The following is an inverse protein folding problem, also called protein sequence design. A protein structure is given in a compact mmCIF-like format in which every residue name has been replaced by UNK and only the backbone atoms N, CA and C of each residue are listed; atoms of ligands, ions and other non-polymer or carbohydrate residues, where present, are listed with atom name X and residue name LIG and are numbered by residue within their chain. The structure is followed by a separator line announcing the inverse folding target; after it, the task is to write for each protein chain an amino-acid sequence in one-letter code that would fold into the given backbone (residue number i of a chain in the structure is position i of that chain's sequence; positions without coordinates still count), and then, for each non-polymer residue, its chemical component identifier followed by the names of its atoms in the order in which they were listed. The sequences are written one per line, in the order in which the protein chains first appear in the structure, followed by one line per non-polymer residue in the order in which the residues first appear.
data_IF_998225145157
#
_entry.id   IF_998225145157
#
_cell.length_a   1.000
_cell.length_b   1.000
_cell.length_c   1.000
_cell.angle_alpha   90.00
_cell.angle_beta   90.00
_cell.angle_gamma   90.00
#
_symmetry.space_group_name_H-M   'P 1'
#
loop_
_entity.id
_entity.type
_entity.pdbx_description
1 polymer ?
#
# COMPACT_ATOMS: atom_id res chain seq x y z
N UNK A 1 -2.79 31.20 -13.47
CA UNK A 1 -2.35 29.99 -13.23
C UNK A 1 -3.18 29.14 -12.26
N UNK A 2 -3.73 28.02 -13.15
CA UNK A 2 -4.77 27.41 -12.82
C UNK A 2 -4.14 26.00 -12.41
N UNK A 3 -4.12 25.49 -11.36
CA UNK A 3 -3.18 24.39 -10.65
C UNK A 3 -4.77 23.23 -11.24
N UNK A 4 -4.67 22.51 -12.35
CA UNK A 4 -5.47 21.61 -12.83
C UNK A 4 -4.80 20.09 -11.86
N UNK A 5 -5.98 19.71 -11.10
CA UNK A 5 -5.78 18.33 -10.72
C UNK A 5 -5.35 17.39 -11.64
N UNK A 6 -4.31 16.39 -11.70
CA UNK A 6 -4.27 15.33 -12.39
C UNK A 6 -4.79 14.06 -11.83
N UNK A 7 -5.52 14.31 -11.56
CA UNK A 7 -6.50 12.98 -11.12
C UNK A 7 -6.79 11.99 -12.39
N UNK A 8 -5.95 11.25 -13.11
CA UNK A 8 -6.51 10.22 -13.76
C UNK A 8 -7.69 9.52 -12.79
N UNK A 9 -8.59 9.11 -13.47
CA UNK A 9 -9.82 8.68 -12.59
C UNK A 9 -8.96 7.47 -12.15
N UNK A 10 -8.95 7.15 -10.37
CA UNK A 10 -8.19 6.05 -10.00
C UNK A 10 -9.17 5.62 -9.97
N UNK A 11 -9.07 4.18 -10.52
CA UNK A 11 -9.77 2.79 -10.24
C UNK A 11 -9.60 2.65 -8.76
N UNK A 12 -11.00 2.62 -7.88
CA UNK A 12 -11.24 3.13 -6.34
C UNK A 12 -9.85 1.85 -5.64
N UNK A 13 -9.26 2.37 -4.20
CA UNK A 13 -8.90 1.34 -3.31
C UNK A 13 -8.95 0.61 -3.59
N UNK A 14 -8.21 -0.85 -3.85
CA UNK A 14 -8.40 -2.04 -3.41
C UNK A 14 -9.09 -2.28 -2.31
N UNK A 15 -8.36 -1.64 -1.23
CA UNK A 15 -9.22 -1.87 0.09
C UNK A 15 -9.95 0.06 0.33
N UNK A 16 -11.15 0.01 0.86
CA UNK A 16 -11.27 1.51 1.22
C UNK A 16 -10.51 1.79 2.41
N UNK A 17 -10.17 2.89 2.53
CA UNK A 17 -9.85 3.98 3.71
C UNK A 17 -10.69 4.19 5.18
N UNK A 18 -10.77 3.13 5.16
CA UNK A 18 -11.86 3.14 6.52
C UNK A 18 -11.52 1.68 7.19
N UNK A 19 -12.03 1.78 8.75
CA UNK A 19 -11.88 0.92 9.13
C UNK A 19 -12.66 -0.62 8.75
N UNK A 20 -13.99 -0.30 8.07
CA UNK A 20 -14.90 -1.30 8.23
C UNK A 20 -14.01 -1.93 6.46
N UNK A 21 -13.43 -1.10 5.83
CA UNK A 21 -12.83 -1.75 4.20
C UNK A 21 -11.76 -2.31 5.30
N UNK A 22 -11.08 -1.76 5.81
CA UNK A 22 -9.88 -2.59 6.41
C UNK A 22 -10.39 -4.29 6.82
N UNK A 23 -10.76 -3.90 7.89
CA UNK A 23 -11.26 -5.08 8.67
C UNK A 23 -11.95 -6.25 7.26
N UNK A 24 -12.46 -6.01 6.40
CA UNK A 24 -13.22 -6.60 5.63
C UNK A 24 -12.16 -7.55 5.05
N UNK A 25 -11.41 -7.15 4.03
CA UNK A 25 -10.21 -7.25 3.44
C UNK A 25 -8.91 -7.99 4.26
N UNK A 26 -9.49 -8.30 5.94
CA UNK A 26 -8.39 -8.79 6.57
C UNK A 26 -9.01 -10.49 6.82
N UNK A 27 -8.43 -11.39 7.31
CA UNK A 27 -8.57 -12.53 7.75
C UNK A 27 -8.39 -12.93 9.08
N UNK A 28 -10.08 -13.51 9.92
CA UNK A 28 -9.10 -14.35 10.83
C UNK A 28 -8.56 -13.71 12.06
N UNK A 29 -7.29 -14.05 12.23
CA UNK A 29 -6.62 -13.47 13.45
C UNK A 29 -5.56 -11.90 13.06
N UNK A 30 -5.54 -11.55 11.98
CA UNK A 30 -5.23 -10.50 11.67
C UNK A 30 -6.19 -9.40 11.66
N UNK A 31 -7.66 -9.68 11.58
CA UNK A 31 -8.69 -8.73 11.78
C UNK A 31 -9.14 -8.65 13.27
N UNK A 32 -8.93 -9.40 13.79
CA UNK A 32 -8.75 -9.42 15.66
C UNK A 32 -8.08 -8.32 15.59
N UNK A 33 -6.65 -8.60 15.48
CA UNK A 33 -5.40 -7.48 15.67
C UNK A 33 -5.48 -6.29 15.92
N UNK A 34 -5.96 -6.04 14.88
CA UNK A 34 -6.29 -4.73 13.64
C UNK A 34 -7.10 -3.91 14.53
N UNK A 35 -8.56 -4.57 14.98
CA UNK A 35 -9.33 -4.16 15.99
C UNK A 35 -8.76 -3.80 17.50
N UNK A 36 -8.01 -5.17 17.76
CA UNK A 36 -7.12 -4.60 18.97
C UNK A 36 -6.40 -3.69 19.41
N UNK A 37 -5.85 -3.30 18.25
CA UNK A 37 -4.80 -2.23 17.80
C UNK A 37 -5.49 -0.79 18.25
N UNK A 38 -6.37 -0.92 17.23
CA UNK A 38 -6.97 0.63 16.79
C UNK A 38 -7.59 1.08 18.00
N UNK A 39 -8.58 -0.10 18.89
CA UNK A 39 -9.23 0.33 19.86
C UNK A 39 -8.64 0.66 21.36
N UNK A 40 -6.99 0.35 21.12
CA UNK A 40 -6.32 0.54 21.96
C UNK A 40 -5.29 1.79 21.65
N UNK A 41 -5.20 2.25 20.98
CA UNK A 41 -5.00 3.39 20.45
C UNK A 41 -5.56 4.59 21.02
N UNK A 42 -4.53 5.60 21.24
CA UNK A 42 -5.21 7.31 21.74
C UNK A 42 -5.43 7.85 20.02
N UNK A 43 -6.44 8.92 20.42
CA UNK A 43 -6.96 9.41 19.40
C UNK A 43 -6.29 9.79 18.48
N UNK A 44 -5.28 10.60 18.74
CA UNK A 44 -3.78 10.76 18.02
C UNK A 44 -2.82 10.17 16.85
N UNK A 45 -3.04 8.40 17.52
CA UNK A 45 -2.34 7.77 16.90
C UNK A 45 -3.50 6.87 16.33
N UNK A 46 -4.56 6.81 16.21
CA UNK A 46 -5.63 6.00 15.72
C UNK A 46 -5.53 6.03 13.84
N UNK A 47 -4.56 7.53 12.91
CA UNK A 47 -4.84 7.34 12.04
C UNK A 47 -3.29 6.47 11.62
N UNK A 48 -2.56 7.08 12.20
CA UNK A 48 -1.04 5.49 12.35
C UNK A 48 -1.33 4.75 11.94
N UNK A 49 -2.34 3.98 13.12
CA UNK A 49 -3.09 2.32 13.26
C UNK A 49 -3.45 2.10 11.69
N UNK A 50 -4.40 3.13 11.44
CA UNK A 50 -5.33 3.10 10.01
C UNK A 50 -4.89 2.83 8.84
N UNK A 51 -3.69 3.76 8.70
CA UNK A 51 -2.54 3.78 7.41
C UNK A 51 -1.60 2.40 7.47
N UNK A 52 -1.15 2.20 8.95
CA UNK A 52 -0.22 1.12 8.89
C UNK A 52 -1.19 -0.26 8.44
N UNK A 53 -2.34 -0.84 8.66
CA UNK A 53 -3.12 -1.09 8.61
C UNK A 53 -3.65 -1.59 6.90
N UNK A 54 -3.90 -0.48 6.45
CA UNK A 54 -4.56 -0.17 5.17
C UNK A 54 -3.46 -0.61 4.00
N UNK A 55 -2.21 -0.47 4.45
CA UNK A 55 -0.85 -0.61 3.90
C UNK A 55 -0.87 -2.28 3.76
N UNK A 56 -0.85 -3.00 4.76
CA UNK A 56 -1.11 -4.22 4.71
C UNK A 56 -2.03 -4.94 4.38
N UNK A 57 -3.11 -4.81 4.62
CA UNK A 57 -4.07 -4.97 3.59
C UNK A 57 -3.88 -4.69 2.16
N UNK A 58 -3.67 -3.86 1.99
CA UNK A 58 -3.76 -3.57 0.48
C UNK A 58 -2.44 -4.38 -0.44
N UNK A 59 -1.37 -4.50 0.52
CA UNK A 59 -0.15 -5.49 0.28
C UNK A 59 -1.20 -7.28 -0.08
N UNK A 60 -1.81 -7.88 0.94
CA UNK A 60 -2.68 -8.64 0.93
C UNK A 60 -3.65 -9.00 0.05
N UNK A 61 -4.18 -7.99 -0.62
CA UNK A 61 -5.08 -8.06 -1.65
C UNK A 61 -4.63 -7.96 -2.78
N UNK A 62 -3.03 -7.98 -3.01
CA UNK A 62 -2.33 -7.66 -4.67
C UNK A 62 -2.32 -8.91 -5.01
N UNK A 63 -2.87 -8.95 -6.16
CA UNK A 63 -2.95 -10.06 -7.21
C UNK A 63 -1.56 -10.34 -7.81
N UNK A 64 -0.72 -9.55 -7.35
CA UNK A 64 0.86 -10.09 -7.95
C UNK A 64 1.39 -10.23 -6.81
N UNK A 65 1.11 -10.37 -5.55
CA UNK A 65 1.99 -10.61 -4.48
C UNK A 65 2.34 -11.87 -4.30
N UNK A 66 1.72 -12.87 -4.39
CA UNK A 66 2.21 -14.82 -5.03
C UNK A 66 3.45 -14.42 -6.14
N UNK A 67 3.20 -13.67 -7.02
CA UNK A 67 4.67 -14.05 -7.75
C UNK A 67 5.58 -13.67 -7.77
N UNK A 68 5.17 -12.15 -7.19
CA UNK A 68 6.74 -11.13 -6.59
C UNK A 68 7.25 -12.01 -5.50
N UNK A 69 6.72 -12.83 -4.32
CA UNK A 69 6.99 -13.64 -3.39
C UNK A 69 7.74 -14.33 -3.81
N UNK A 70 7.39 -15.56 -4.89
CA UNK A 70 7.66 -16.59 -5.77
C UNK A 70 8.88 -15.72 -6.33
N UNK A 71 9.21 -14.85 -7.27
CA UNK A 71 10.26 -14.36 -7.76
C UNK A 71 10.96 -13.95 -6.80
N UNK A 72 11.06 -13.83 -5.96
CA UNK A 72 11.96 -13.34 -4.72
C UNK A 72 12.87 -14.06 -3.97
N UNK A 73 11.78 -14.86 -4.04
CA UNK A 73 12.50 -16.96 -3.58
C UNK A 73 13.39 -17.05 -4.14
N UNK A 74 13.04 -17.76 -5.42
CA UNK A 74 13.60 -18.00 -6.55
C UNK A 74 15.02 -17.44 -6.43
N UNK A 75 14.61 -16.05 -6.45
CA UNK A 75 15.85 -14.80 -7.12
C UNK A 75 15.63 -14.77 -8.20
N UNK A 76 14.69 -14.56 -8.72
CA UNK A 76 14.50 -14.45 -10.06
C UNK A 76 13.91 -12.62 -10.41
N UNK A 77 13.75 -11.94 -9.25
CA UNK A 77 13.14 -10.64 -9.40
C UNK A 77 14.20 -9.88 -10.33
N UNK A 78 13.73 -9.17 -11.13
CA UNK A 78 14.10 -8.13 -12.67
C UNK A 78 15.07 -7.24 -11.80
N UNK A 79 16.18 -7.56 -11.67
CA UNK A 79 17.03 -6.33 -11.25
C UNK A 79 17.42 -5.95 -12.33
N UNK A 80 17.35 -4.42 -11.73
CA UNK A 80 17.42 -3.47 -12.46
C UNK A 80 18.64 -1.81 -11.80
N UNK A 81 19.59 -1.28 -12.14
CA UNK A 81 20.69 -0.43 -11.70
C UNK A 81 20.00 0.75 -11.06
N UNK A 82 20.41 0.90 -9.87
CA UNK A 82 19.78 1.99 -9.23
C UNK A 82 19.60 3.65 -9.99
N UNK A 83 20.65 3.95 -11.24
CA UNK A 83 20.77 4.62 -11.84
C UNK A 83 19.51 4.96 -13.37
N UNK A 84 18.87 3.23 -13.58
CA UNK A 84 18.02 3.01 -14.84
C UNK A 84 16.52 3.38 -13.70
N UNK A 85 16.53 2.55 -12.57
CA UNK A 85 15.36 3.46 -11.54
C UNK A 85 15.00 4.94 -11.40
N UNK A 86 16.52 5.51 -11.34
CA UNK A 86 16.22 7.07 -11.20
C UNK A 86 15.90 7.35 -12.47
N UNK A 87 16.35 6.77 -13.64
CA UNK A 87 15.84 7.79 -14.42
C UNK A 87 14.49 7.66 -15.30
N UNK A 88 14.11 6.38 -14.61
CA UNK A 88 12.51 5.92 -15.14
C UNK A 88 11.76 6.85 -13.83
N UNK A 89 11.86 7.35 -12.89
CA UNK A 89 11.55 8.16 -11.91
C UNK A 89 11.28 9.41 -12.42
N UNK A 90 12.37 10.13 -13.32
CA UNK A 90 12.53 11.26 -13.94
C UNK A 90 11.58 11.33 -14.51
N UNK A 91 11.20 10.44 -15.90
CA UNK A 91 10.80 10.48 -16.77
C UNK A 91 9.32 10.40 -16.46
N UNK A 92 8.73 9.98 -15.15
CA UNK A 92 7.53 9.80 -14.55
C UNK A 92 7.48 11.01 -14.06
N UNK A 93 8.07 11.75 -14.09
CA UNK A 93 8.14 13.38 -13.23
C UNK A 93 7.82 13.13 -11.47
N UNK A 94 8.23 11.92 -11.28
CA UNK A 94 8.40 11.73 -9.58
C UNK A 94 9.43 12.46 -9.20
N UNK A 95 9.53 12.89 -7.62
CA UNK A 95 10.78 13.15 -7.02
C UNK A 95 11.70 12.01 -7.06
N UNK A 96 13.27 12.68 -7.18
CA UNK A 96 14.01 11.45 -6.53
C UNK A 96 15.24 12.23 -5.44
N UNK A 97 14.89 12.39 -4.20
CA UNK A 97 15.36 13.00 -3.58
C UNK A 97 15.24 11.64 -2.04
#
# INVERSE_FOLDING_TARGET
MSAQSIHPHAEPDRVPRNAEGIAASLEGERRMEFYRELLAAAPEDAEGVLRRWWCEAMLDTDPACGRVSEAALNGTLPTKSVAAAIARRQAAGLPVE
#
